data_IF_311850480757
#
_entry.id   IF_311850480757
#
_cell.length_a   1.000
_cell.length_b   1.000
_cell.length_c   1.000
_cell.angle_alpha   90.00
_cell.angle_beta   90.00
_cell.angle_gamma   90.00
#
_symmetry.space_group_name_H-M   'P 1'
#
loop_
_entity.id
_entity.type
_entity.pdbx_description
1 polymer ?
#
# COMPACT_ATOMS: atom_id res chain seq x y z
N UNK A 1 -7.50 17.60 6.55
CA UNK A 1 -6.28 17.98 4.97
C UNK A 1 -6.78 17.38 3.54
N UNK A 2 -6.58 18.08 2.42
CA UNK A 2 -6.35 17.25 1.25
C UNK A 2 -4.83 16.38 1.35
N UNK A 3 -4.85 15.41 0.51
CA UNK A 3 -3.72 14.28 0.26
C UNK A 3 -3.91 13.98 -1.06
N UNK A 4 -2.84 14.22 -1.87
CA UNK A 4 -2.78 13.44 -3.46
C UNK A 4 -2.90 11.90 -3.54
N UNK A 5 -3.47 10.71 -3.40
CA UNK A 5 -3.22 9.88 -3.48
C UNK A 5 -2.73 9.02 -4.48
N UNK A 6 -1.86 8.40 -5.12
CA UNK A 6 -0.87 7.79 -5.95
C UNK A 6 -1.41 5.90 -5.68
N UNK A 7 -1.62 5.80 -6.99
CA UNK A 7 -1.90 4.02 -6.68
C UNK A 7 -1.08 3.57 -7.55
N UNK A 8 0.02 2.87 -7.19
CA UNK A 8 1.09 1.81 -8.58
C UNK A 8 0.53 0.70 -8.57
N UNK A 9 0.49 -0.13 -9.87
CA UNK A 9 0.25 -1.14 -10.22
C UNK A 9 1.82 -2.08 -10.36
N UNK A 10 2.07 -2.90 -10.10
CA UNK A 10 2.81 -3.37 -10.13
C UNK A 10 3.03 -5.20 -9.88
N UNK A 11 3.49 -6.34 -10.08
CA UNK A 11 3.92 -7.32 -9.49
C UNK A 11 4.01 -7.69 -8.21
N UNK A 12 4.01 -8.99 -7.82
CA UNK A 12 4.11 -9.07 -6.64
C UNK A 12 5.59 -9.70 -6.07
N UNK A 13 5.96 -9.94 -7.10
CA UNK A 13 7.52 -10.76 -6.91
C UNK A 13 8.36 -9.00 -6.88
N UNK A 14 7.93 -8.08 -7.75
CA UNK A 14 8.86 -6.27 -7.29
C UNK A 14 8.22 -5.37 -6.54
N UNK A 15 6.86 -5.82 -5.62
CA UNK A 15 6.02 -4.95 -4.36
C UNK A 15 7.39 -4.89 -3.38
N UNK A 16 8.17 -5.37 -2.60
CA UNK A 16 9.32 -5.11 -1.75
C UNK A 16 10.13 -3.98 -2.24
N UNK A 17 11.05 -4.45 -3.72
CA UNK A 17 12.00 -3.62 -3.79
C UNK A 17 11.35 -2.26 -4.36
N UNK A 18 10.28 -2.14 -5.31
CA UNK A 18 9.51 -0.99 -5.66
C UNK A 18 9.02 -0.15 -4.05
N UNK A 19 8.53 -0.45 -3.18
CA UNK A 19 8.25 -0.10 -1.75
C UNK A 19 9.66 0.29 -1.15
N UNK A 20 10.39 -0.04 -1.30
CA UNK A 20 11.92 0.24 -1.23
C UNK A 20 12.44 1.68 -1.74
N UNK A 21 12.07 1.21 -2.79
CA UNK A 21 12.93 2.31 -3.85
C UNK A 21 12.03 3.49 -3.71
N UNK A 22 10.69 3.28 -3.47
CA UNK A 22 9.35 4.75 -3.36
C UNK A 22 9.80 5.30 -1.84
N UNK A 23 10.39 4.84 -0.69
CA UNK A 23 11.09 5.21 0.32
C UNK A 23 12.50 5.96 0.33
N UNK A 24 13.10 5.56 -0.76
CA UNK A 24 14.50 5.96 -0.93
C UNK A 24 14.36 7.08 -1.87
N UNK A 25 13.32 7.84 -2.66
CA UNK A 25 12.92 8.67 -3.14
C UNK A 25 11.92 9.89 -1.90
N UNK A 26 12.04 9.57 -1.38
CA UNK A 26 11.64 10.26 0.45
C UNK A 26 9.77 9.88 0.86
N UNK A 27 9.30 8.86 0.00
CA UNK A 27 7.70 8.98 0.49
C UNK A 27 7.61 8.28 1.54
N UNK A 28 7.04 8.70 2.51
CA UNK A 28 6.83 8.45 3.99
C UNK A 28 5.65 7.83 4.47
N UNK A 29 5.65 6.32 3.86
CA UNK A 29 4.29 5.43 3.96
C UNK A 29 3.82 4.53 3.26
N UNK A 30 3.87 3.38 2.93
CA UNK A 30 3.45 3.04 1.44
C UNK A 30 2.07 1.87 2.00
N UNK A 31 1.10 1.40 1.16
CA UNK A 31 0.16 0.71 1.35
C UNK A 31 0.31 -0.15 0.28
N UNK A 32 0.44 -1.48 0.84
CA UNK A 32 0.65 -2.67 -0.18
C UNK A 32 -0.61 -3.17 -0.23
N UNK A 33 -1.03 -3.74 -1.22
CA UNK A 33 -2.49 -4.63 -0.85
C UNK A 33 -2.01 -5.51 -2.46
N UNK A 34 -1.90 -6.88 -1.77
CA UNK A 34 -1.89 -8.19 -2.69
C UNK A 34 -2.15 -9.44 -2.27
N UNK A 35 -2.30 -10.16 -2.75
CA UNK A 35 -2.97 -11.17 -2.74
C UNK A 35 -2.05 -12.41 -2.41
N UNK A 36 -1.42 -12.63 -1.68
CA UNK A 36 0.14 -13.07 -0.99
C UNK A 36 -0.85 -13.97 -0.24
N UNK A 37 -1.15 -15.27 -0.06
CA UNK A 37 -1.87 -16.03 1.10
C UNK A 37 -1.21 -16.26 2.15
N UNK A 38 -1.54 -16.14 3.16
CA UNK A 38 -1.16 -16.21 4.44
C UNK A 38 0.25 -17.57 4.84
N UNK A 39 1.04 -18.17 5.03
CA UNK A 39 1.15 -19.38 5.30
C UNK A 39 0.84 -19.90 6.78
N UNK A 40 0.90 -21.29 6.13
CA UNK A 40 0.45 -21.81 7.52
C UNK A 40 0.97 -21.39 8.96
N UNK A 41 2.60 -20.99 8.89
CA UNK A 41 2.90 -21.18 10.22
C UNK A 41 2.54 -19.06 10.54
N UNK A 42 2.12 -18.39 9.86
CA UNK A 42 1.38 -17.34 10.04
C UNK A 42 -0.12 -17.62 10.63
N UNK A 43 -1.08 -18.33 9.87
CA UNK A 43 -1.94 -18.68 10.35
C UNK A 43 -1.92 -19.24 12.04
N UNK A 44 -1.44 -20.14 11.99
CA UNK A 44 -0.80 -20.82 13.67
C UNK A 44 -0.65 -19.63 14.48
N UNK A 45 -0.16 -18.14 13.82
CA UNK A 45 0.12 -17.35 15.25
C UNK A 45 -0.66 -16.40 15.32
N UNK A 46 -2.06 -16.38 14.44
CA UNK A 46 -3.22 -15.66 14.53
C UNK A 46 -4.17 -15.86 15.50
N UNK A 47 -4.60 -15.35 16.66
CA UNK A 47 -5.41 -15.74 17.35
C UNK A 47 -6.71 -15.20 17.28
N UNK A 48 -7.38 -16.03 16.45
CA UNK A 48 -8.40 -15.63 15.68
C UNK A 48 -9.48 -16.60 15.40
N UNK A 49 -10.50 -16.68 16.08
CA UNK A 49 -11.60 -18.13 15.56
C UNK A 49 -11.85 -18.36 14.42
N UNK A 50 -11.76 -17.56 13.46
CA UNK A 50 -11.89 -17.63 12.03
C UNK A 50 -10.87 -16.63 11.17
N UNK A 51 -9.93 -17.85 10.76
CA UNK A 51 -9.11 -17.33 9.87
C UNK A 51 -9.23 -16.71 8.25
N UNK A 52 -8.86 -15.51 7.77
CA UNK A 52 -9.64 -14.68 6.59
C UNK A 52 -9.13 -15.05 5.76
N UNK A 53 -10.01 -15.59 5.03
CA UNK A 53 -10.10 -16.06 3.79
C UNK A 53 -9.51 -15.24 2.58
N UNK A 54 -8.17 -15.21 1.98
CA UNK A 54 -7.89 -14.65 1.05
C UNK A 54 -7.69 -15.21 -0.25
N UNK A 55 -8.40 -14.44 -0.92
CA UNK A 55 -8.25 -14.88 -2.56
C UNK A 55 -6.64 -15.42 -2.80
N UNK A 56 -6.74 -16.54 -4.28
CA UNK A 56 -5.57 -16.93 -5.07
C UNK A 56 -5.04 -15.58 -5.36
N UNK A 57 -3.45 -15.51 -5.17
CA UNK A 57 -2.08 -14.76 -5.70
C UNK A 57 -1.79 -14.25 -7.02
N UNK A 58 -2.52 -13.55 -7.91
CA UNK A 58 -2.70 -13.26 -8.95
C UNK A 58 -1.64 -12.91 -9.39
N UNK A 59 -0.75 -12.59 -9.04
CA UNK A 59 0.44 -11.66 -9.13
C UNK A 59 0.92 -10.63 -9.75
N UNK A 60 -0.06 -9.64 -8.73
CA UNK A 60 -0.77 -8.74 -9.17
C UNK A 60 -0.37 -7.92 -7.45
N UNK A 61 0.19 -6.94 -7.15
CA UNK A 61 0.24 -5.97 -5.98
C UNK A 61 0.13 -4.24 -6.68
N UNK A 62 -0.63 -3.81 -5.44
CA UNK A 62 -0.84 -2.51 -5.80
C UNK A 62 -0.45 -1.49 -4.41
N UNK A 63 0.75 -0.40 -4.81
CA UNK A 63 1.53 0.63 -3.70
C UNK A 63 0.56 1.94 -3.72
N UNK A 64 0.34 2.21 -2.94
CA UNK A 64 -0.49 3.00 -2.61
C UNK A 64 0.35 4.37 -1.95
N UNK A 65 0.94 5.12 -2.10
CA UNK A 65 1.30 6.41 -1.22
C UNK A 65 0.66 8.00 -1.51
N UNK A 66 1.34 8.85 -0.27
CA UNK A 66 0.26 9.84 -0.39
C UNK A 66 1.15 11.03 -0.38
N UNK A 67 1.27 11.83 -1.04
CA UNK A 67 1.80 13.27 -1.03
C UNK A 67 0.86 14.29 -0.89
N UNK A 68 1.67 15.02 -0.18
CA UNK A 68 1.07 17.14 0.70
C UNK A 68 0.72 17.21 -0.71
N UNK A 69 -0.36 18.35 -1.03
CA UNK A 69 -0.78 19.19 -2.20
C UNK A 69 0.92 20.17 -2.33
N UNK A 70 0.93 20.16 -1.23
CA UNK A 70 2.48 21.72 -1.52
C UNK A 70 3.43 20.98 -1.67
N UNK A 71 3.84 19.44 -2.07
CA UNK A 71 5.29 19.04 -2.53
C UNK A 71 5.41 18.76 -3.92
N UNK A 72 6.57 18.59 -4.82
CA UNK A 72 6.43 18.65 -5.94
C UNK A 72 6.51 17.02 -6.32
N UNK A 73 5.25 17.35 -6.90
CA UNK A 73 4.60 16.09 -7.10
C UNK A 73 4.95 15.57 -8.86
N UNK A 74 5.43 16.57 -9.63
CA UNK A 74 5.73 16.58 -10.98
C UNK A 74 7.07 15.63 -10.97
N UNK A 75 7.75 16.44 -10.18
CA UNK A 75 9.20 16.04 -10.41
C UNK A 75 9.41 14.49 -9.44
N UNK A 76 8.59 14.59 -8.48
CA UNK A 76 8.87 12.91 -7.41
C UNK A 76 8.39 11.89 -8.31
N UNK A 77 7.07 11.93 -9.09
CA UNK A 77 6.32 11.17 -10.11
C UNK A 77 7.44 10.63 -11.10
N UNK A 78 8.07 11.66 -11.66
CA UNK A 78 9.26 11.61 -12.77
C UNK A 78 10.31 10.42 -12.23
N UNK A 79 11.10 10.98 -11.18
CA UNK A 79 12.19 9.85 -10.59
C UNK A 79 11.17 9.10 -10.50
N UNK A 80 10.11 8.61 -10.07
CA UNK A 80 9.34 7.11 -9.67
C UNK A 80 9.33 6.14 -10.88
N UNK A 81 9.11 7.35 -12.17
CA UNK A 81 9.24 6.15 -13.60
C UNK A 81 10.54 5.84 -14.05
N UNK A 82 11.40 7.29 -13.55
CA UNK A 82 12.89 6.75 -13.91
C UNK A 82 13.31 4.99 -12.93
N UNK A 83 13.57 5.33 -12.06
CA UNK A 83 13.57 4.07 -10.99
C UNK A 83 13.02 2.84 -11.52
N UNK A 84 11.96 2.85 -11.96
CA UNK A 84 10.83 1.78 -12.18
C UNK A 84 11.11 1.41 -13.73
N UNK A 85 11.71 2.25 -14.47
CA UNK A 85 12.27 1.72 -16.15
C UNK A 85 14.09 1.32 -16.01
N UNK A 86 14.16 1.53 -14.98
CA UNK A 86 15.68 1.13 -14.70
C UNK A 86 15.68 -0.28 -14.21
N UNK A 87 14.54 -0.46 -13.09
CA UNK A 87 14.14 -1.86 -12.49
C UNK A 87 14.16 -2.55 -13.47
N UNK A 88 13.21 -1.99 -14.74
CA UNK A 88 12.41 -2.84 -15.35
C UNK A 88 14.00 -4.21 -16.21
N UNK A 89 15.21 -3.75 -15.98
CA UNK A 89 16.17 -4.48 -16.69
C UNK A 89 16.44 -5.98 -15.76
N UNK A 90 15.92 -5.94 -14.35
CA UNK A 90 16.46 -6.82 -13.11
C UNK A 90 15.27 -7.47 -12.68
N UNK A 91 14.24 -6.60 -12.34
CA UNK A 91 13.10 -7.26 -12.48
C UNK A 91 11.71 -6.93 -12.98
N UNK A 92 10.87 -8.00 -13.14
CA UNK A 92 9.51 -8.02 -13.62
C UNK A 92 8.64 -6.59 -12.62
N UNK A 93 8.91 -5.38 -12.98
CA UNK A 93 8.33 -4.57 -12.32
C UNK A 93 6.48 -4.46 -12.83
N UNK A 94 6.12 -5.23 -14.04
CA UNK A 94 5.09 -5.52 -14.23
C UNK A 94 4.53 -4.33 -15.19
N UNK A 95 3.38 -3.57 -14.99
CA UNK A 95 2.53 -2.62 -15.89
C UNK A 95 3.14 -1.00 -15.15
N UNK A 96 3.67 -1.14 -14.32
CA UNK A 96 3.66 0.21 -13.98
C UNK A 96 2.76 1.30 -13.97
N UNK A 97 1.34 0.92 -14.03
CA UNK A 97 0.74 2.41 -14.04
C UNK A 97 0.36 2.60 -12.55
N UNK A 98 0.37 3.85 -12.90
CA UNK A 98 0.17 4.98 -11.72
C UNK A 98 -1.43 5.33 -12.21
N UNK A 99 -2.06 5.41 -11.24
CA UNK A 99 -3.45 6.43 -10.99
C UNK A 99 -3.07 7.05 -10.19
N UNK A 100 -3.62 8.44 -10.18
CA UNK A 100 -3.87 9.80 -9.29
C UNK A 100 -5.42 9.45 -8.75
N UNK A 101 -5.37 10.09 -7.68
CA UNK A 101 -6.66 10.31 -6.89
C UNK A 101 -6.32 11.63 -5.86
N UNK A 102 -7.83 11.83 -5.49
CA UNK A 102 -7.57 12.69 -4.23
C UNK A 102 -8.36 12.21 -2.96
N UNK A 103 -7.64 12.16 -2.00
CA UNK A 103 -8.21 11.55 -0.90
C UNK A 103 -8.60 12.99 0.72
N UNK A 104 -9.44 13.04 1.27
CA UNK A 104 -9.34 13.59 2.47
C UNK A 104 -9.23 12.83 3.65
N UNK A 105 -8.15 13.78 4.15
CA UNK A 105 -8.00 13.44 5.85
C UNK A 105 -9.06 13.73 6.66
N UNK A 106 -10.13 12.80 6.87
CA UNK A 106 -10.98 12.66 7.40
C UNK A 106 -10.49 12.58 8.86
N UNK A 107 -10.25 13.53 10.14
CA UNK A 107 -10.18 13.88 11.02
C UNK A 107 -9.93 12.20 11.39
N UNK A 108 -9.07 11.20 11.16
CA UNK A 108 -9.14 9.54 11.45
C UNK A 108 -8.74 9.60 13.39
N UNK A 109 -8.26 10.53 13.68
CA UNK A 109 -8.50 10.56 15.64
C UNK A 109 -9.67 10.96 15.87
N UNK A 110 -10.62 11.12 15.29
CA UNK A 110 -12.05 11.40 15.02
C UNK A 110 -12.98 10.65 14.71
N UNK A 111 -12.85 10.24 13.87
CA UNK A 111 -14.13 9.40 12.97
C UNK A 111 -14.10 8.18 13.58
N UNK A 112 -13.20 7.41 14.14
CA UNK A 112 -13.25 6.16 15.00
C UNK A 112 -14.03 6.68 16.01
N UNK A 113 -13.88 7.65 16.50
CA UNK A 113 -14.97 7.23 17.74
C UNK A 113 -16.69 7.47 17.74
N UNK A 114 -17.01 7.51 16.29
CA UNK A 114 -18.36 7.51 15.86
C UNK A 114 -18.24 5.96 15.83
N UNK A 115 -17.45 5.01 15.20
CA UNK A 115 -17.66 3.65 15.45
C UNK A 115 -17.74 2.80 16.36
N UNK A 116 -16.37 3.23 17.19
CA UNK A 116 -16.14 2.42 18.50
C UNK A 116 -16.99 2.77 19.38
N UNK A 117 -17.56 1.25 19.99
CA UNK A 117 -18.77 1.26 20.88
C UNK A 117 -18.23 0.91 22.56
N UNK A 118 -18.58 1.01 23.51
CA UNK A 118 -18.03 0.09 24.56
C UNK A 118 -18.75 -0.93 24.34
N UNK A 119 -18.00 -1.92 24.79
CA UNK A 119 -18.57 -3.62 25.17
C UNK A 119 -18.37 -4.16 26.46
N UNK A 120 -19.35 -4.68 26.63
CA UNK A 120 -18.61 -5.75 28.60
C UNK A 120 -18.44 -6.69 27.81
N UNK A 121 -17.08 -7.31 28.42
CA UNK A 121 -16.33 -8.42 28.60
C UNK A 121 -16.48 -9.47 29.65
N UNK A 122 -17.81 -10.33 29.68
CA UNK A 122 -18.08 -11.30 30.65
C UNK A 122 -17.45 -12.43 30.57
N UNK A 123 -16.98 -13.18 32.16
CA UNK A 123 -15.98 -14.03 32.26
C UNK A 123 -16.18 -15.49 31.80
#
# INVERSE_FOLDING_TARGET
MKWNKYRLKTTTEAEDIVSSMLMDLGIQGVEIEDKVPLTQSDKEQMFVDILPEIEADDGVAYLSFYLEPEEDQEKLLADVRRELEEMSAYVDVGECLIEESETEDVDWVNNWKQYFHQFYVDD
#
